data_IF_734016862684
#
_entry.id   IF_734016862684
#
_cell.length_a   1.000
_cell.length_b   1.000
_cell.length_c   1.000
_cell.angle_alpha   90.00
_cell.angle_beta   90.00
_cell.angle_gamma   90.00
#
_symmetry.space_group_name_H-M   'P 1'
#
loop_
_entity.id
_entity.type
_entity.pdbx_description
1 polymer ?
#
# COMPACT_ATOMS: atom_id res chain seq x y z
N UNK A 1 4.23 21.76 -1.49
CA UNK A 1 4.62 20.61 -1.46
C UNK A 1 3.37 19.90 -0.87
N UNK A 2 2.46 18.96 -1.11
CA UNK A 2 1.28 18.35 0.16
C UNK A 2 2.18 17.90 1.10
N UNK A 3 1.77 17.55 2.07
CA UNK A 3 2.31 17.14 3.05
C UNK A 3 1.84 15.25 3.29
N UNK A 4 2.30 14.66 3.78
CA UNK A 4 2.27 13.24 3.82
C UNK A 4 0.66 12.58 4.60
N UNK A 5 0.19 11.85 4.51
CA UNK A 5 -1.29 11.46 5.07
C UNK A 5 -0.81 11.09 6.36
N UNK A 6 -1.67 11.32 7.21
CA UNK A 6 -1.41 10.32 8.96
C UNK A 6 -1.56 9.05 8.39
N UNK A 7 -0.83 8.23 8.85
CA UNK A 7 -1.61 6.36 8.97
C UNK A 7 -1.49 6.28 9.87
N UNK A 8 -1.30 6.62 11.33
CA UNK A 8 -1.90 6.65 12.53
C UNK A 8 -3.28 6.86 12.32
N UNK A 9 -4.19 7.77 11.39
CA UNK A 9 -5.96 8.35 11.24
C UNK A 9 -6.48 7.31 10.68
N UNK A 10 -5.55 6.50 9.76
CA UNK A 10 -6.52 5.51 9.04
C UNK A 10 -7.02 4.53 10.04
N UNK A 11 -8.27 3.86 9.06
CA UNK A 11 -8.78 2.91 9.83
C UNK A 11 -8.54 1.90 9.48
N UNK A 12 -8.44 0.96 11.06
CA UNK A 12 -7.38 -0.40 11.07
C UNK A 12 -8.48 -1.70 10.09
N UNK A 13 -9.92 -1.46 10.28
CA UNK A 13 -10.97 -2.20 9.33
C UNK A 13 -10.68 -2.16 7.69
N UNK A 14 -11.14 -0.80 7.27
CA UNK A 14 -11.70 -0.65 6.31
C UNK A 14 -10.53 0.98 5.48
N UNK A 15 -9.45 0.82 5.71
CA UNK A 15 -8.87 2.00 5.51
C UNK A 15 -9.09 2.22 3.94
N UNK A 16 -9.03 1.75 3.27
CA UNK A 16 -9.35 2.15 1.51
C UNK A 16 -10.48 2.59 0.99
N UNK A 17 -10.21 3.65 0.05
CA UNK A 17 -11.36 4.32 -0.81
C UNK A 17 -11.29 3.69 -1.85
N UNK A 18 -11.65 2.73 -2.43
CA UNK A 18 -11.34 2.45 -3.48
C UNK A 18 -11.53 3.06 -5.00
N UNK A 19 -11.28 3.16 -6.01
CA UNK A 19 -11.17 4.35 -7.25
C UNK A 19 -12.26 3.17 -8.23
N UNK A 20 -13.61 3.90 -8.33
CA UNK A 20 -14.20 3.38 -9.32
C UNK A 20 -13.49 2.62 -10.38
N UNK A 21 -12.49 2.92 -10.80
CA UNK A 21 -11.44 2.37 -11.87
C UNK A 21 -10.49 0.94 -11.28
N UNK A 22 -10.92 0.25 -10.60
CA UNK A 22 -9.76 -0.90 -10.31
C UNK A 22 -9.31 -1.48 -11.08
N UNK A 23 -9.60 -1.31 -12.52
CA UNK A 23 -8.58 -1.56 -13.34
C UNK A 23 -6.94 -0.98 -13.17
N UNK A 24 -7.19 0.36 -13.65
CA UNK A 24 -5.88 0.71 -13.19
C UNK A 24 -5.10 0.27 -11.92
N UNK A 25 -5.56 0.20 -10.66
CA UNK A 25 -5.10 -0.13 -9.35
C UNK A 25 -3.83 -1.66 -9.85
N UNK A 26 -4.03 -2.46 -11.42
CA UNK A 26 -3.36 -4.07 -11.03
C UNK A 26 -2.60 -3.51 -12.29
N UNK A 27 -1.11 -3.97 -12.11
CA UNK A 27 -0.55 -3.48 -13.34
C UNK A 27 -0.11 -5.04 -13.35
N UNK A 28 -0.60 -5.75 -12.56
CA UNK A 28 -0.36 -7.62 -13.29
C UNK A 28 -1.59 -7.96 -12.87
N UNK A 29 -1.91 -9.35 -14.20
CA UNK A 29 -3.24 -9.44 -14.52
C UNK A 29 -3.68 -10.50 -13.62
N UNK A 30 -2.82 -11.12 -12.60
CA UNK A 30 -2.96 -11.64 -11.15
C UNK A 30 -3.24 -11.44 -9.73
N UNK A 31 -2.68 -10.14 -9.87
CA UNK A 31 -3.01 -8.79 -8.67
C UNK A 31 -4.35 -8.47 -8.72
N UNK A 32 -5.13 -8.58 -7.58
CA UNK A 32 -6.92 -7.99 -7.11
C UNK A 32 -6.52 -7.02 -6.09
N UNK A 33 -7.88 -6.61 -5.85
CA UNK A 33 -8.02 -5.75 -4.28
C UNK A 33 -8.21 -6.43 -3.21
N UNK A 34 -8.16 -8.31 -3.35
CA UNK A 34 -7.89 -8.78 -2.07
C UNK A 34 -6.85 -9.15 -1.75
N UNK A 35 -5.19 -8.83 -2.69
CA UNK A 35 -3.69 -8.97 -2.70
C UNK A 35 -4.25 -7.26 -1.83
N UNK A 36 -4.59 -6.02 -1.90
CA UNK A 36 -4.36 -5.23 -1.39
C UNK A 36 -4.77 -4.88 0.08
N UNK A 37 -5.72 -6.26 0.68
CA UNK A 37 -6.43 -6.11 1.38
C UNK A 37 -5.45 -7.14 2.79
N UNK A 38 -4.70 -8.20 2.02
CA UNK A 38 -4.22 -9.35 2.25
C UNK A 38 -2.64 -8.67 2.81
N UNK A 39 -2.19 -7.42 2.16
CA UNK A 39 -1.18 -6.81 2.19
C UNK A 39 -1.49 -5.93 3.57
N UNK A 40 -2.48 -5.19 3.64
CA UNK A 40 -2.78 -4.69 4.78
C UNK A 40 -2.79 -5.69 5.97
N UNK A 41 -3.55 -6.50 6.01
CA UNK A 41 -3.61 -7.53 7.35
C UNK A 41 -2.30 -8.29 7.32
N UNK A 42 -2.01 -8.23 7.03
CA UNK A 42 0.01 -8.37 6.92
C UNK A 42 1.12 -8.13 7.79
N UNK A 43 0.96 -7.14 8.69
CA UNK A 43 1.74 -6.16 9.14
C UNK A 43 2.41 -5.64 8.67
N UNK A 44 1.69 -4.79 7.68
CA UNK A 44 3.21 -4.17 6.80
C UNK A 44 4.31 -3.21 7.38
N UNK A 45 4.94 -2.46 6.38
CA UNK A 45 5.96 -1.29 6.93
C UNK A 45 5.41 -0.75 5.79
N UNK A 46 5.33 0.86 5.85
CA UNK A 46 5.17 1.98 5.52
C UNK A 46 6.76 2.80 5.01
N UNK A 47 6.91 2.89 3.60
CA UNK A 47 7.91 4.05 3.13
C UNK A 47 7.77 4.83 2.42
N UNK A 48 7.76 6.27 3.00
CA UNK A 48 7.69 7.49 2.16
C UNK A 48 7.99 7.30 0.76
N UNK A 49 6.85 7.77 -0.19
CA UNK A 49 6.95 8.03 -0.94
C UNK A 49 6.89 9.53 -1.84
N UNK A 50 6.71 9.10 -3.11
CA UNK A 50 6.56 10.47 -3.98
C UNK A 50 5.48 10.65 -4.97
N UNK A 51 4.68 12.31 -4.51
CA UNK A 51 3.34 12.20 -4.95
C UNK A 51 3.36 11.64 -6.70
N UNK A 52 1.98 10.97 -6.77
CA UNK A 52 1.09 10.95 -6.42
C UNK A 52 0.62 10.10 -5.10
N UNK A 53 1.53 8.91 -4.85
CA UNK A 53 1.77 8.78 -3.99
C UNK A 53 2.28 8.97 -2.64
N UNK A 54 1.81 9.08 -1.27
CA UNK A 54 2.52 9.58 -0.24
C UNK A 54 3.21 8.30 0.64
N UNK A 55 3.00 7.17 0.50
CA UNK A 55 3.18 6.02 1.05
C UNK A 55 2.88 5.32 -0.18
N UNK A 56 4.45 4.09 0.73
CA UNK A 56 4.37 2.98 -0.05
C UNK A 56 4.28 1.68 0.80
N UNK A 57 3.39 1.13 0.79
CA UNK A 57 2.58 0.12 2.05
C UNK A 57 3.46 -1.29 1.22
N UNK A 58 3.88 -1.86 1.98
CA UNK A 58 5.04 -3.02 1.44
C UNK A 58 4.47 -4.41 2.52
N UNK A 59 4.08 -5.36 2.32
CA UNK A 59 3.74 -6.54 3.14
C UNK A 59 4.67 -7.82 2.17
N UNK A 60 4.39 -8.90 3.24
CA UNK A 60 4.98 -10.60 2.67
C UNK A 60 3.48 -11.12 2.68
N UNK A 61 2.88 -11.32 1.30
CA UNK A 61 2.27 -12.16 0.78
C UNK A 61 2.15 -13.92 0.10
N UNK A 62 1.69 -14.42 0.54
CA UNK A 62 2.07 -16.20 -0.24
C UNK A 62 3.48 -16.05 -0.61
N UNK A 63 4.40 -15.36 -0.17
CA UNK A 63 6.20 -15.42 -0.28
C UNK A 63 6.71 -14.39 -1.07
N UNK A 64 5.20 -13.03 -1.42
CA UNK A 64 5.65 -12.71 -2.39
C UNK A 64 5.81 -11.24 -1.51
N UNK A 65 6.34 -10.44 -1.89
CA UNK A 65 6.84 -8.85 -0.99
C UNK A 65 5.84 -8.09 -2.14
N UNK A 66 4.79 -7.52 -2.01
CA UNK A 66 3.76 -6.58 -2.63
C UNK A 66 3.94 -5.28 -1.99
N UNK A 67 4.08 -4.14 -3.01
CA UNK A 67 3.99 -2.86 -2.95
C UNK A 67 2.86 -2.37 -3.09
N UNK A 68 2.29 -1.47 -2.59
CA UNK A 68 1.00 -0.90 -2.33
C UNK A 68 1.15 0.68 -2.58
N UNK A 69 0.98 1.50 -3.32
CA UNK A 69 1.19 2.92 -3.49
C UNK A 69 -0.05 3.30 -3.07
N UNK A 70 0.32 4.07 -1.76
CA UNK A 70 -1.17 5.02 -1.31
C UNK A 70 -1.23 6.33 -1.49
N UNK A 71 -2.12 6.80 -1.69
CA UNK A 71 -2.74 8.36 -1.99
C UNK A 71 -3.40 9.04 -0.83
N UNK A 72 -3.75 10.49 -0.55
CA UNK A 72 -4.81 10.58 0.04
C UNK A 72 -6.01 10.17 -0.39
N UNK A 73 -7.29 10.34 0.78
CA UNK A 73 -8.69 9.79 0.35
C UNK A 73 -8.96 11.33 -0.82
N UNK A 74 -9.65 10.56 -1.49
CA UNK A 74 -10.23 11.89 -2.93
C UNK A 74 -11.60 12.40 -2.05
N UNK A 75 -12.28 11.67 -1.23
CA UNK A 75 -13.04 12.26 -0.17
C UNK A 75 -12.93 13.27 0.83
N UNK A 76 -11.27 13.33 0.97
CA UNK A 76 -10.86 13.88 2.32
C UNK A 76 -11.48 13.32 3.51
N UNK A 77 -11.43 12.62 3.81
CA UNK A 77 -11.72 11.52 4.95
C UNK A 77 -9.95 11.13 5.51
N UNK A 78 -9.78 11.95 6.75
CA UNK A 78 -8.78 11.55 6.91
C UNK A 78 -7.97 9.84 7.52
N UNK A 79 -9.29 9.33 7.52
CA UNK A 79 -8.93 7.83 7.93
C UNK A 79 -9.54 6.74 6.44
N UNK A 80 -9.18 7.48 5.68
CA UNK A 80 -9.29 7.03 4.47
C UNK A 80 -8.00 7.30 3.75
N UNK A 81 -7.43 6.54 2.82
CA UNK A 81 -7.05 6.30 1.76
C UNK A 81 -6.84 5.66 0.45
N UNK A 82 -6.11 5.41 -0.47
CA UNK A 82 -6.45 5.44 -1.82
C UNK A 82 -5.19 4.84 -2.41
N UNK A 83 -5.38 3.08 -2.40
CA UNK A 83 -4.36 2.59 -2.85
C UNK A 83 -4.85 2.57 -4.43
N UNK A 84 -3.61 3.05 -5.06
CA UNK A 84 -3.60 3.51 -6.55
C UNK A 84 -2.25 2.36 -7.41
N UNK A 85 -2.00 1.13 -6.87
CA UNK A 85 -1.30 0.24 -7.80
C UNK A 85 -1.07 -1.10 -6.79
N UNK A 86 -1.19 -2.25 -7.07
CA UNK A 86 -0.68 -3.66 -6.51
C UNK A 86 0.53 -4.18 -7.41
N UNK A 87 1.87 -4.42 -6.80
CA UNK A 87 2.73 -4.84 -7.81
C UNK A 87 3.75 -5.56 -7.12
N UNK A 88 4.71 -6.61 -7.24
CA UNK A 88 5.64 -7.92 -6.68
C UNK A 88 6.50 -5.90 -6.45
N UNK A 89 7.43 -6.49 -5.37
CA UNK A 89 8.60 -5.76 -5.11
C UNK A 89 9.99 -6.32 -6.14
N UNK A 90 10.73 -5.33 -6.56
CA UNK A 90 11.41 -6.14 -6.74
C UNK A 90 12.73 -6.84 -6.35
N UNK A 91 13.45 -7.77 -6.62
CA UNK A 91 14.93 -8.37 -5.25
C UNK A 91 15.37 -8.16 -4.57
N UNK A 92 15.84 -6.82 -5.13
CA UNK A 92 16.63 -5.87 -4.13
C UNK A 92 15.46 -5.48 -2.73
N UNK A 93 14.50 -4.78 -3.41
CA UNK A 93 13.60 -3.98 -2.30
C UNK A 93 12.92 -5.26 -1.68
N UNK A 94 12.29 -6.22 -1.99
CA UNK A 94 12.08 -7.40 -0.96
C UNK A 94 13.18 -7.79 -0.45
N UNK A 95 14.59 -8.10 -0.40
CA UNK A 95 15.82 -7.88 0.72
C UNK A 95 15.81 -7.01 1.62
N UNK A 96 15.62 -5.89 0.98
CA UNK A 96 15.14 -4.51 2.36
C UNK A 96 14.43 -4.84 3.28
N UNK A 97 13.57 -4.93 2.59
CA UNK A 97 11.80 -5.30 3.63
C UNK A 97 11.71 -6.38 4.61
N UNK A 98 12.20 -7.40 3.74
CA UNK A 98 12.69 -8.83 5.01
C UNK A 98 13.56 -8.48 6.23
N UNK A 99 14.74 -7.40 5.81
CA UNK A 99 15.71 -6.89 6.76
C UNK A 99 15.15 -6.04 8.06
N UNK A 100 14.13 -4.90 6.92
CA UNK A 100 14.07 -4.18 8.22
C UNK A 100 12.03 -4.82 9.14
N UNK A 101 11.57 -5.63 8.26
CA UNK A 101 11.03 -6.48 9.54
C UNK A 101 11.44 -7.35 10.71
N UNK A 102 12.43 -7.85 10.54
CA UNK A 102 13.07 -8.63 11.24
C UNK A 102 13.98 -7.76 12.39
N UNK A 103 13.84 -6.37 12.15
CA UNK A 103 14.24 -5.22 12.93
C UNK A 103 13.39 -4.94 13.76
N UNK A 104 12.03 -5.00 13.70
CA UNK A 104 10.64 -4.20 13.99
C UNK A 104 10.27 -5.39 15.26
#
# INVERSE_FOLDING_TARGET
MSEAFDLEALDDTEPFEIDEQAAHLFKHPHLGLDDVIDAWSSDPLFYPAKPPAHWLMLAEVSGRVLIVPLAPSRSGDPSKCRPIGCYEASSGLAATYRRDRDEH
#
